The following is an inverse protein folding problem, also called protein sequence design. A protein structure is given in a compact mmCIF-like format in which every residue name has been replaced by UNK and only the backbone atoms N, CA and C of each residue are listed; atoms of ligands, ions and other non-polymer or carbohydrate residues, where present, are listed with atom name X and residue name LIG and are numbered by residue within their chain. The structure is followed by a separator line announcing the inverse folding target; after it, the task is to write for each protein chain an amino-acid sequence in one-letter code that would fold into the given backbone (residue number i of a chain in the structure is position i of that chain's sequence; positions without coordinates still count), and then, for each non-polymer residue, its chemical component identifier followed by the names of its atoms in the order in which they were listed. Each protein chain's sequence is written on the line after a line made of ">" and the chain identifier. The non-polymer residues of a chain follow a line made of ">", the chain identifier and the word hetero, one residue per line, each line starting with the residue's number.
data_IF_684418199787
#
_entry.id   IF_684418199787
#
_cell.length_a   1.000
_cell.length_b   1.000
_cell.length_c   1.000
_cell.angle_alpha   90.00
_cell.angle_beta   90.00
_cell.angle_gamma   90.00
#
_symmetry.space_group_name_H-M   'P 1'
#
loop_
_entity.id
_entity.type
_entity.pdbx_description
1 polymer ?
#
# COMPACT_ATOMS: atom_id res chain seq x y z
N UNK A 1 6.85 -45.61 8.26
CA UNK A 1 5.69 -44.79 7.17
C UNK A 1 5.85 -43.23 7.48
N UNK A 2 6.46 -42.48 6.97
CA UNK A 2 7.05 -41.05 7.74
C UNK A 2 6.13 -40.18 6.35
N UNK A 3 4.71 -39.93 7.25
CA UNK A 3 3.60 -38.81 6.70
C UNK A 3 5.04 -37.18 6.04
N UNK A 4 5.16 -37.13 5.33
CA UNK A 4 5.08 -35.50 4.77
C UNK A 4 4.09 -34.56 4.65
N UNK A 5 4.78 -33.74 5.90
CA UNK A 5 3.92 -32.63 6.10
C UNK A 5 3.91 -31.54 5.56
N UNK A 6 3.02 -31.36 4.52
CA UNK A 6 3.24 -30.33 3.23
C UNK A 6 2.88 -28.99 3.85
N UNK A 7 3.73 -28.69 4.35
CA UNK A 7 3.41 -26.66 4.91
C UNK A 7 3.19 -25.45 4.02
N UNK A 8 2.29 -25.38 3.61
CA UNK A 8 2.31 -24.47 2.40
C UNK A 8 2.55 -23.15 2.56
N UNK A 9 3.97 -22.68 2.45
CA UNK A 9 4.75 -21.66 2.51
C UNK A 9 3.27 -20.78 1.85
N UNK A 10 2.75 -19.77 2.37
CA UNK A 10 1.65 -18.30 2.16
C UNK A 10 3.11 -17.44 2.24
N UNK A 11 3.86 -17.62 1.01
CA UNK A 11 4.39 -15.99 0.63
C UNK A 11 4.16 -15.06 0.62
N UNK A 12 4.00 -14.19 1.21
CA UNK A 12 3.21 -12.72 1.24
C UNK A 12 4.03 -12.58 -0.23
N UNK A 13 3.17 -11.56 -1.10
CA UNK A 13 3.32 -11.37 -2.35
C UNK A 13 4.71 -10.05 -1.98
N UNK A 14 6.05 -10.13 -2.92
CA UNK A 14 7.16 -9.37 -2.41
C UNK A 14 6.93 -8.15 -1.48
N UNK A 15 6.93 -7.48 -0.65
CA UNK A 15 6.53 -6.52 -0.08
C UNK A 15 7.87 -5.96 -0.65
N UNK A 16 7.64 -5.33 -1.66
CA UNK A 16 8.86 -4.39 -2.20
C UNK A 16 9.24 -3.60 -1.70
N UNK A 17 10.76 -3.70 -1.32
CA UNK A 17 11.17 -2.93 -0.01
C UNK A 17 11.01 -1.42 -0.25
N UNK A 18 10.66 -0.27 -0.86
CA UNK A 18 11.03 0.86 -1.01
C UNK A 18 9.23 1.13 -1.17
N UNK A 19 8.37 0.41 0.10
CA UNK A 19 6.56 1.01 0.53
C UNK A 19 6.47 0.64 1.68
N UNK A 20 7.70 0.07 2.11
CA UNK A 20 7.53 -0.98 3.62
C UNK A 20 6.98 0.62 4.52
N UNK A 21 5.87 0.18 5.16
CA UNK A 21 5.73 1.26 6.47
C UNK A 21 4.87 2.36 5.45
N UNK A 22 4.60 2.58 4.29
CA UNK A 22 3.59 3.33 3.51
C UNK A 22 2.00 2.73 3.31
N UNK A 23 0.52 3.48 3.92
CA UNK A 23 -0.26 3.15 3.69
C UNK A 23 -1.07 2.98 1.84
N UNK A 24 -0.64 1.49 1.83
CA UNK A 24 -1.23 1.26 0.13
C UNK A 24 -2.42 0.95 0.41
N UNK A 25 -3.31 1.01 -0.96
CA UNK A 25 -4.42 0.52 -1.40
C UNK A 25 -5.03 -0.02 -2.63
N UNK A 26 -5.59 -1.10 -2.90
CA UNK A 26 -5.79 -1.55 -3.88
C UNK A 26 -5.99 -1.13 -5.43
N UNK A 27 -7.17 -0.05 -4.65
CA UNK A 27 -7.51 0.57 -5.85
C UNK A 27 -7.78 2.10 -6.01
N UNK A 28 -7.65 3.14 -6.48
CA UNK A 28 -7.41 4.86 -6.73
C UNK A 28 -8.60 5.28 -6.10
N UNK A 29 -9.71 4.61 -5.94
CA UNK A 29 -10.74 5.17 -4.95
C UNK A 29 -10.81 5.11 -3.79
N UNK A 30 -10.17 3.96 -3.32
CA UNK A 30 -9.63 4.11 -2.06
C UNK A 30 -8.50 4.64 -1.76
N UNK A 31 -7.52 5.40 -2.32
CA UNK A 31 -6.55 5.98 -2.16
C UNK A 31 -7.06 7.22 -2.12
N UNK A 32 -8.10 8.00 -2.78
CA UNK A 32 -8.37 9.16 -3.11
C UNK A 32 -9.35 9.31 -1.90
N UNK A 33 -9.92 8.73 -1.24
CA UNK A 33 -11.17 8.72 -0.02
C UNK A 33 -10.15 8.83 0.77
N UNK A 34 -8.80 8.26 1.27
CA UNK A 34 -8.13 8.27 2.18
C UNK A 34 -7.45 10.00 2.34
N UNK A 35 -7.62 9.98 0.83
CA UNK A 35 -5.96 11.30 0.62
C UNK A 35 -7.47 12.42 1.07
N UNK A 36 -8.59 12.43 0.55
CA UNK A 36 -9.36 13.10 0.90
C UNK A 36 -9.94 13.59 2.07
N UNK A 37 -9.78 12.34 3.13
CA UNK A 37 -10.05 12.57 4.51
C UNK A 37 -8.40 12.91 5.34
N UNK A 38 -7.29 12.95 4.71
CA UNK A 38 -7.11 13.42 5.22
C UNK A 38 -6.22 14.66 5.13
N UNK A 39 -6.43 15.35 3.82
CA UNK A 39 -6.77 16.90 3.62
C UNK A 39 -7.73 17.43 4.30
N UNK A 40 -8.65 16.92 4.93
CA UNK A 40 -9.86 17.47 5.82
C UNK A 40 -9.72 17.72 7.38
N UNK A 41 -8.88 16.30 7.75
CA UNK A 41 -8.49 16.14 8.94
C UNK A 41 -6.94 16.81 9.67
N UNK A 42 -5.77 16.97 8.80
CA UNK A 42 -4.90 17.47 9.04
C UNK A 42 -4.50 18.74 8.44
N UNK A 43 -5.40 19.22 7.17
CA UNK A 43 -5.17 20.38 6.42
C UNK A 43 -3.80 20.40 5.55
N UNK A 44 -3.30 18.67 5.23
CA UNK A 44 -1.70 18.86 4.16
C UNK A 44 -2.57 18.65 2.71
N UNK A 45 -1.70 18.93 1.88
CA UNK A 45 -2.29 18.80 0.11
C UNK A 45 -2.14 17.11 -0.11
N UNK A 46 -2.29 16.34 0.77
CA UNK A 46 -2.19 14.64 0.06
C UNK A 46 -3.03 14.44 -1.73
N UNK A 47 -2.28 13.93 -1.87
CA UNK A 47 -2.93 13.44 -3.57
C UNK A 47 -2.43 11.83 -3.45
N UNK A 48 -3.46 11.05 -4.22
CA UNK A 48 -3.07 9.62 -4.54
C UNK A 48 -2.52 9.39 -5.60
N UNK A 49 -1.19 8.37 -6.26
CA UNK A 49 -0.82 8.45 -6.87
C UNK A 49 -0.44 6.51 -7.22
N UNK A 50 -0.27 6.21 -8.17
CA UNK A 50 -0.33 4.64 -8.35
C UNK A 50 1.65 4.35 -8.42
N UNK A 51 1.90 3.42 -7.07
CA UNK A 51 3.23 3.33 -7.37
C UNK A 51 3.60 2.05 -8.32
N UNK A 52 4.17 2.62 -8.95
CA UNK A 52 5.05 0.98 -10.29
C UNK A 52 6.04 0.38 -9.94
N UNK A 53 6.41 0.64 -8.76
CA UNK A 53 7.19 -0.49 -7.77
C UNK A 53 6.64 -1.50 -6.99
N UNK A 54 5.42 -1.54 -6.45
CA UNK A 54 4.52 -2.13 -6.08
C UNK A 54 3.21 -2.68 -6.63
N UNK A 55 2.82 -2.11 -7.68
CA UNK A 55 1.94 -1.77 -8.40
C UNK A 55 0.14 -1.61 -7.64
N UNK A 56 0.70 -0.57 -6.43
CA UNK A 56 -0.43 -0.46 -5.47
C UNK A 56 -0.66 1.32 -5.19
N UNK A 57 -1.61 1.76 -5.05
CA UNK A 57 -2.45 3.18 -5.10
C UNK A 57 -1.21 3.53 -3.03
N UNK A 58 -0.68 4.44 -3.41
CA UNK A 58 -0.46 5.55 -2.52
C UNK A 58 -0.99 7.06 -2.21
N UNK A 59 -0.80 7.53 -0.63
CA UNK A 59 -1.13 8.56 -0.71
C UNK A 59 0.17 9.57 -0.54
N UNK A 60 0.43 10.49 -0.80
CA UNK A 60 1.31 11.41 -0.56
C UNK A 60 1.14 12.57 -0.90
N UNK A 61 1.73 13.50 -0.41
CA UNK A 61 1.73 15.34 -0.44
C UNK A 61 3.30 15.63 -1.33
N UNK A 62 3.32 16.14 -2.69
CA UNK A 62 4.53 16.51 -2.80
C UNK A 62 4.70 17.57 -1.93
N UNK A 63 5.32 17.71 -0.91
CA UNK A 63 6.08 18.41 0.00
C UNK A 63 7.27 17.77 0.49
N UNK A 64 8.14 17.98 -0.28
CA UNK A 64 9.67 17.64 0.23
C UNK A 64 10.55 17.01 0.59
#
# INVERSE_FOLDING_TARGET
>A
MIHQNHTQQFTPPPHIAGCTGKRSFATQKQAARRAKLMRRKYAEPLTEYFCRHCNRWHIGGNGE
#
